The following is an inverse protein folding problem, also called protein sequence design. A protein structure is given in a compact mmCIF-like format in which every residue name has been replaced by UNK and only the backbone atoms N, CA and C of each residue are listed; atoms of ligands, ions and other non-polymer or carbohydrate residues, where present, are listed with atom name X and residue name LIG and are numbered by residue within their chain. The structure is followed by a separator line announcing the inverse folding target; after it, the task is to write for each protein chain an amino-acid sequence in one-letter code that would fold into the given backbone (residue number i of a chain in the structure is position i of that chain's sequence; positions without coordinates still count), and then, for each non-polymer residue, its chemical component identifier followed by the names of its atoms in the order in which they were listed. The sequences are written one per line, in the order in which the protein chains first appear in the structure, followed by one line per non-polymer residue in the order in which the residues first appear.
data_IF_520944679768
#
_entry.id   IF_520944679768
#
_cell.length_a   1.000
_cell.length_b   1.000
_cell.length_c   1.000
_cell.angle_alpha   90.00
_cell.angle_beta   90.00
_cell.angle_gamma   90.00
#
_symmetry.space_group_name_H-M   'P 1'
#
loop_
_entity.id
_entity.type
_entity.pdbx_description
1 polymer ?
#
# COMPACT_ATOMS: atom_id res chain seq x y z
N UNK A 1 21.51 29.67 -0.12
CA UNK A 1 21.55 29.12 1.77
C UNK A 1 20.02 28.67 1.70
N UNK A 2 19.87 27.42 2.29
CA UNK A 2 18.57 27.27 2.50
C UNK A 2 18.15 27.45 3.74
N UNK A 3 16.76 28.45 3.67
CA UNK A 3 16.26 28.72 5.14
C UNK A 3 15.07 27.84 5.03
N UNK A 4 14.83 27.08 6.04
CA UNK A 4 13.66 26.41 6.74
C UNK A 4 12.81 25.44 6.12
N UNK A 5 12.84 24.37 5.78
CA UNK A 5 11.38 23.36 4.85
C UNK A 5 10.73 23.87 6.02
N UNK A 6 9.55 24.85 5.90
CA UNK A 6 8.36 25.17 6.07
C UNK A 6 6.95 24.54 5.68
N UNK A 7 6.31 23.32 6.36
CA UNK A 7 5.13 23.05 5.90
C UNK A 7 4.19 23.96 5.35
N UNK A 8 3.48 24.24 4.24
CA UNK A 8 2.11 25.34 4.11
C UNK A 8 0.74 24.38 4.74
N UNK A 9 0.38 24.79 5.49
CA UNK A 9 -0.54 23.81 6.09
C UNK A 9 -2.01 24.24 4.83
N UNK A 10 -1.94 25.08 4.78
CA UNK A 10 -3.41 25.63 3.48
C UNK A 10 -3.08 23.91 2.77
N UNK A 11 -1.96 23.75 1.65
CA UNK A 11 -1.78 23.22 1.02
C UNK A 11 -2.20 21.57 1.78
N UNK A 12 -1.59 21.49 2.22
CA UNK A 12 -1.42 20.30 3.43
C UNK A 12 -2.89 19.62 3.47
N UNK A 13 -3.65 20.89 3.76
CA UNK A 13 -5.20 20.25 4.16
C UNK A 13 -6.03 20.32 3.02
N UNK A 14 -5.56 20.73 1.84
CA UNK A 14 -6.29 20.55 0.70
C UNK A 14 -5.76 19.29 -0.15
N UNK A 15 -4.72 19.09 -0.10
CA UNK A 15 -4.32 17.76 -0.45
C UNK A 15 -5.13 16.45 0.53
N UNK A 16 -4.97 16.66 1.80
CA UNK A 16 -5.55 15.88 2.25
C UNK A 16 -7.21 15.78 1.79
N UNK A 17 -8.24 16.97 2.18
CA UNK A 17 -9.08 16.81 1.46
C UNK A 17 -9.66 15.79 0.00
N UNK A 18 -8.97 16.67 -0.83
CA UNK A 18 -8.91 15.94 -2.13
C UNK A 18 -8.44 14.57 -2.15
N UNK A 19 -7.65 13.79 -1.33
CA UNK A 19 -7.08 12.30 -1.23
C UNK A 19 -8.40 11.88 -0.20
N UNK A 20 -8.87 12.34 0.56
CA UNK A 20 -10.15 11.26 1.16
C UNK A 20 -11.20 11.50 0.00
N UNK A 21 -11.58 12.64 -0.36
CA UNK A 21 -12.66 12.52 -1.50
C UNK A 21 -12.53 11.34 -2.42
N UNK A 22 -11.30 11.68 -3.11
CA UNK A 22 -10.73 10.78 -4.39
C UNK A 22 -10.88 9.43 -3.92
N UNK A 23 -10.21 8.58 -2.74
CA UNK A 23 -10.32 7.15 -2.07
C UNK A 23 -12.21 6.92 -1.95
N UNK A 24 -12.60 7.81 -1.26
CA UNK A 24 -13.61 7.55 -0.77
C UNK A 24 -14.96 7.22 -1.77
N UNK A 25 -14.84 8.22 -3.01
CA UNK A 25 -14.92 8.00 -4.81
C UNK A 25 -14.59 6.29 -5.25
N UNK A 26 -13.50 6.14 -5.11
CA UNK A 26 -12.69 4.93 -5.62
C UNK A 26 -13.24 3.44 -4.91
N UNK A 27 -13.56 3.69 -3.70
CA UNK A 27 -14.25 3.00 -2.61
C UNK A 27 -15.35 2.61 -2.88
N UNK A 28 -16.18 3.64 -3.32
CA UNK A 28 -17.67 3.70 -3.63
C UNK A 28 -17.66 3.00 -4.98
N UNK A 29 -16.99 3.55 -5.95
CA UNK A 29 -17.04 2.85 -7.44
C UNK A 29 -16.12 0.98 -7.02
N UNK A 30 -15.90 0.99 -6.59
CA UNK A 30 -14.93 -0.31 -6.27
C UNK A 30 -16.02 -1.21 -5.75
N UNK A 31 -17.13 -1.11 -4.83
CA UNK A 31 -17.93 -1.41 -4.08
C UNK A 31 -19.75 -1.91 -4.91
N UNK A 32 -19.63 -1.13 -5.20
CA UNK A 32 -20.91 -0.65 -6.23
C UNK A 32 -20.88 -0.86 -8.04
N UNK A 33 -20.01 0.35 -8.41
CA UNK A 33 -19.82 0.36 -9.66
C UNK A 33 -18.91 -0.10 -10.53
N UNK A 34 -17.96 -1.46 -10.05
CA UNK A 34 -16.64 -1.68 -10.71
C UNK A 34 -16.78 -2.08 -12.23
N UNK A 35 -17.55 -2.00 -13.03
CA UNK A 35 -16.79 -1.50 -14.55
C UNK A 35 -16.85 -0.16 -14.89
N UNK A 36 -17.16 0.54 -13.93
CA UNK A 36 -16.61 2.51 -14.13
C UNK A 36 -15.55 2.23 -13.54
N UNK A 37 -15.14 2.02 -12.59
CA UNK A 37 -13.77 1.83 -12.02
C UNK A 37 -12.77 1.24 -12.73
N UNK A 38 -13.61 -0.01 -13.11
CA UNK A 38 -12.28 -0.64 -14.60
C UNK A 38 -11.79 0.15 -15.59
N UNK A 39 -12.97 0.93 -15.98
CA UNK A 39 -12.94 1.78 -17.73
C UNK A 39 -12.44 2.92 -17.26
N UNK A 40 -12.56 3.48 -16.60
CA UNK A 40 -11.49 4.67 -15.31
C UNK A 40 -9.93 4.28 -15.51
N UNK A 41 -9.65 3.01 -14.59
CA UNK A 41 -8.64 2.73 -14.13
C UNK A 41 -7.66 2.25 -15.76
N UNK A 42 -8.39 2.02 -16.62
CA UNK A 42 -7.66 1.20 -18.26
C UNK A 42 -7.58 2.76 -18.90
N UNK A 43 -8.25 3.63 -18.84
CA UNK A 43 -8.58 4.81 -19.67
C UNK A 43 -7.51 5.65 -19.02
N UNK A 44 -7.03 6.06 -17.44
CA UNK A 44 -6.16 6.74 -17.31
C UNK A 44 -5.21 5.97 -17.80
N UNK A 45 -4.35 4.72 -17.16
CA UNK A 45 -3.26 4.20 -17.75
C UNK A 45 -2.96 4.18 -18.96
N UNK A 46 -4.20 4.40 -20.37
CA UNK A 46 -3.54 4.45 -21.63
C UNK A 46 -3.47 5.86 -21.65
N UNK A 47 -3.66 6.62 -21.28
CA UNK A 47 -3.74 8.23 -21.31
C UNK A 47 -2.35 8.47 -20.70
N UNK A 48 -1.62 7.94 -19.95
CA UNK A 48 -0.36 7.77 -19.26
C UNK A 48 0.38 7.07 -20.01
N UNK A 49 0.43 6.02 -20.75
CA UNK A 49 0.74 5.50 -21.50
C UNK A 49 1.46 6.26 -22.67
N UNK A 50 0.75 6.63 -23.60
CA UNK A 50 0.41 7.78 -24.01
C UNK A 50 1.64 9.07 -24.10
N UNK A 51 1.17 9.54 -22.85
CA UNK A 51 1.89 10.68 -22.64
C UNK A 51 3.61 10.02 -22.30
N UNK A 52 3.40 9.12 -22.11
CA UNK A 52 4.84 8.15 -22.30
C UNK A 52 6.01 8.18 -23.10
N UNK A 53 4.97 7.64 -24.18
CA UNK A 53 6.02 7.42 -25.46
C UNK A 53 6.01 8.58 -25.77
N UNK A 54 4.95 9.68 -25.93
CA UNK A 54 5.68 11.27 -26.40
C UNK A 54 6.51 12.17 -25.74
N UNK A 55 6.94 11.62 -24.71
CA UNK A 55 7.66 12.37 -23.91
C UNK A 55 9.47 11.97 -24.81
N UNK A 56 9.66 13.39 -25.18
CA UNK A 56 11.21 13.61 -25.52
C UNK A 56 12.28 13.50 -24.99
N UNK A 57 12.19 13.28 -23.63
CA UNK A 57 13.28 12.70 -23.05
C UNK A 57 13.17 11.78 -21.43
N UNK A 58 13.78 11.00 -21.57
CA UNK A 58 13.52 10.04 -20.28
C UNK A 58 14.42 10.35 -19.25
N UNK A 59 13.81 10.79 -18.06
CA UNK A 59 15.03 10.47 -16.96
C UNK A 59 14.45 9.35 -15.74
N UNK A 60 15.30 9.34 -15.35
CA UNK A 60 15.30 7.51 -14.40
C UNK A 60 13.90 7.45 -13.58
N UNK A 61 13.38 9.37 -12.78
CA UNK A 61 12.60 9.77 -12.19
C UNK A 61 11.20 9.54 -12.79
N UNK A 62 11.03 9.55 -13.98
CA UNK A 62 9.93 9.73 -15.01
C UNK A 62 9.84 8.57 -15.22
N UNK A 63 11.09 7.07 -15.46
CA UNK A 63 10.78 5.73 -15.52
C UNK A 63 10.16 5.44 -14.47
N UNK A 64 11.00 5.41 -13.55
CA UNK A 64 9.98 5.14 -11.86
C UNK A 64 8.97 5.46 -11.99
N UNK A 65 8.28 6.35 -12.05
CA UNK A 65 7.50 7.05 -11.50
C UNK A 65 6.49 6.19 -12.62
N UNK A 66 6.39 5.94 -13.32
CA UNK A 66 5.65 5.37 -14.82
C UNK A 66 5.64 3.96 -14.68
N UNK A 67 6.38 3.57 -14.33
CA UNK A 67 6.75 2.25 -13.71
C UNK A 67 5.68 1.52 -12.55
N UNK A 68 6.29 2.43 -11.45
CA UNK A 68 5.43 2.19 -10.34
C UNK A 68 3.57 2.42 -10.81
N UNK A 69 2.95 3.29 -11.51
CA UNK A 69 2.10 3.27 -12.02
C UNK A 69 1.30 2.24 -12.94
N UNK A 70 2.03 1.82 -13.41
CA UNK A 70 1.61 0.54 -14.28
C UNK A 70 1.87 -0.51 -13.64
N UNK A 71 2.74 -0.39 -12.66
CA UNK A 71 2.24 -2.18 -11.63
C UNK A 71 1.33 -1.72 -10.86
N UNK A 72 0.88 -0.71 -9.98
CA UNK A 72 -0.16 -0.56 -9.45
C UNK A 72 -1.64 0.18 -9.96
N UNK A 73 -1.86 0.75 -10.87
CA UNK A 73 -2.70 0.80 -11.72
C UNK A 73 -3.50 -0.11 -12.39
N UNK A 74 -3.20 -0.29 -13.68
CA UNK A 74 -3.67 -1.56 -14.52
C UNK A 74 -3.23 -3.17 -14.24
N UNK A 75 -1.89 -2.97 -13.72
CA UNK A 75 -1.71 -4.53 -12.87
C UNK A 75 -1.67 -4.40 -11.49
N UNK A 76 -2.09 -3.82 -10.56
CA UNK A 76 -2.59 -3.53 -9.38
C UNK A 76 -4.03 -3.76 -9.24
N UNK A 77 -4.46 -2.57 -9.26
CA UNK A 77 -6.19 -2.80 -8.97
C UNK A 77 -6.84 -2.72 -10.03
N UNK A 78 -6.55 -2.76 -11.36
CA UNK A 78 -7.28 -3.41 -12.75
C UNK A 78 -7.23 -4.32 -12.72
N UNK A 79 -6.20 -5.42 -12.91
CA UNK A 79 -5.99 -6.89 -12.60
C UNK A 79 -7.32 -7.18 -11.86
N UNK A 80 -7.17 -7.39 -10.08
CA UNK A 80 -8.20 -7.61 -9.28
C UNK A 80 -9.43 -7.35 -9.70
N UNK A 81 -9.95 -6.22 -10.16
CA UNK A 81 -11.54 -5.80 -10.38
C UNK A 81 -11.48 -6.56 -11.75
N UNK A 82 -10.68 -6.30 -12.73
CA UNK A 82 -11.27 -7.12 -14.21
C UNK A 82 -11.64 -9.03 -13.49
N UNK A 83 -10.20 -9.47 -12.85
CA UNK A 83 -10.84 -10.89 -12.31
C UNK A 83 -12.08 -10.80 -11.94
N UNK A 84 -12.44 -9.90 -10.62
CA UNK A 84 -13.87 -9.92 -9.67
C UNK A 84 -14.81 -9.88 -11.05
N UNK A 85 -14.55 -8.54 -12.08
CA UNK A 85 -15.75 -8.97 -13.25
C UNK A 85 -15.79 -9.57 -13.74
N UNK A 86 -15.61 -11.00 -14.23
CA UNK A 86 -15.40 -12.17 -15.12
C UNK A 86 -16.76 -12.65 -14.33
N UNK A 87 -17.62 -13.18 -15.18
CA UNK A 87 -17.96 -14.61 -14.68
C UNK A 87 -17.50 -16.05 -14.05
N UNK A 88 -18.37 -16.36 -12.93
CA UNK A 88 -18.20 -17.44 -12.03
C UNK A 88 -17.24 -18.23 -12.57
N UNK A 89 -17.66 -18.88 -13.38
CA UNK A 89 -17.36 -20.25 -14.43
C UNK A 89 -15.56 -19.69 -14.36
N UNK A 90 -15.13 -18.59 -15.30
CA UNK A 90 -14.26 -18.06 -15.85
C UNK A 90 -13.37 -17.85 -14.56
N UNK A 91 -13.41 -17.21 -13.24
CA UNK A 91 -13.00 -16.96 -12.26
C UNK A 91 -12.57 -18.60 -11.63
N UNK A 92 -13.84 -19.01 -11.11
CA UNK A 92 -12.63 -21.01 -10.53
C UNK A 92 -11.81 -21.02 -11.19
N UNK A 93 -12.07 -20.84 -13.08
CA UNK A 93 -10.67 -21.67 -13.77
C UNK A 93 -9.52 -21.04 -13.62
N UNK A 94 -9.76 -19.53 -13.37
CA UNK A 94 -8.44 -18.90 -13.38
C UNK A 94 -7.62 -18.42 -11.96
N UNK A 95 -8.51 -18.98 -11.03
CA UNK A 95 -8.47 -18.81 -9.46
C UNK A 95 -7.10 -19.73 -9.55
N UNK A 96 -6.52 -20.26 -9.72
CA UNK A 96 -5.03 -21.05 -9.12
C UNK A 96 -3.74 -19.70 -9.96
N UNK A 97 -4.19 -19.40 -10.86
CA UNK A 97 -3.03 -18.09 -11.64
C UNK A 97 -3.34 -17.12 -11.16
N UNK A 98 -4.72 -16.52 -10.84
CA UNK A 98 -4.45 -15.18 -9.84
C UNK A 98 -4.26 -15.44 -8.81
N UNK A 99 -4.25 -16.16 -7.80
CA UNK A 99 -3.54 -16.72 -6.60
C UNK A 99 -2.41 -16.11 -6.43
N UNK A 100 -1.51 -17.42 -7.66
CA UNK A 100 0.03 -16.83 -7.55
C UNK A 100 0.22 -15.52 -8.28
N UNK A 101 -0.49 -14.97 -9.35
CA UNK A 101 -0.07 -13.38 -9.55
C UNK A 101 -0.52 -12.25 -8.61
N UNK A 102 -1.19 -12.37 -7.36
CA UNK A 102 -1.67 -11.72 -6.25
C UNK A 102 -0.11 -11.84 -5.44
N UNK A 103 -0.21 -12.82 -5.39
CA UNK A 103 0.72 -13.88 -4.12
C UNK A 103 2.26 -13.18 -4.33
N UNK A 104 2.61 -13.42 -5.81
CA UNK A 104 3.87 -12.54 -6.25
C UNK A 104 4.10 -10.70 -6.01
N UNK A 105 2.47 -10.33 -6.43
CA UNK A 105 2.59 -8.80 -6.40
C UNK A 105 2.73 -8.39 -4.54
N UNK A 106 2.13 -9.28 -4.29
CA UNK A 106 2.26 -8.79 -2.56
C UNK A 106 3.73 -8.86 -2.21
N UNK A 107 4.39 -9.98 -2.42
CA UNK A 107 5.71 -10.32 -1.89
C UNK A 107 6.43 -9.10 -2.79
N UNK A 108 6.40 -9.64 -3.72
CA UNK A 108 7.33 -8.19 -4.86
C UNK A 108 7.30 -6.70 -4.01
N UNK A 109 5.84 -6.33 -4.24
CA UNK A 109 6.05 -4.93 -3.57
C UNK A 109 6.67 -5.00 -2.01
N UNK A 110 7.09 -5.66 -1.06
CA UNK A 110 7.69 -5.54 -0.02
C UNK A 110 8.54 -6.14 -0.23
N UNK A 111 9.20 -6.80 -0.51
CA UNK A 111 10.50 -7.55 -1.55
C UNK A 111 11.42 -5.94 -1.82
N UNK A 112 11.02 -4.74 -2.94
CA UNK A 112 11.36 -3.57 -2.99
C UNK A 112 11.40 -2.95 -2.14
N UNK A 113 10.54 -2.82 -1.16
CA UNK A 113 11.21 -1.86 -0.08
C UNK A 113 11.93 -2.16 0.85
N UNK A 114 12.82 -3.11 1.02
CA UNK A 114 14.02 -3.70 1.29
C UNK A 114 15.17 -2.72 0.82
N UNK A 115 15.01 -2.81 -0.07
CA UNK A 115 15.55 -1.83 -1.39
C UNK A 115 15.83 -0.24 -0.89
N UNK A 116 15.00 0.01 -0.53
CA UNK A 116 14.61 1.59 -0.37
C UNK A 116 15.91 2.33 -0.22
N UNK A 117 15.90 3.10 -0.77
CA UNK A 117 17.31 3.62 -0.35
C UNK A 117 17.00 4.07 1.34
N UNK A 118 18.63 4.51 2.06
CA UNK A 118 18.35 4.88 3.71
C UNK A 118 18.16 5.99 3.53
N UNK A 119 18.75 7.77 2.71
CA UNK A 119 18.69 8.47 3.54
C UNK A 119 19.87 8.81 4.15
N UNK A 120 21.08 7.88 3.73
CA UNK A 120 22.35 7.90 5.33
C UNK A 120 22.01 8.03 6.70
N UNK A 121 20.73 7.11 6.99
CA UNK A 121 19.70 7.63 7.96
C UNK A 121 19.84 6.37 9.15
N UNK A 122 19.96 5.98 10.41
CA UNK A 122 20.53 5.06 11.20
C UNK A 122 18.48 4.32 10.82
N UNK A 123 17.72 5.02 11.21
CA UNK A 123 16.20 4.89 10.86
C UNK A 123 16.00 4.56 9.23
N UNK A 124 17.16 4.93 8.52
CA UNK A 124 16.86 3.45 7.22
C UNK A 124 17.27 2.45 6.99
N UNK A 125 18.15 2.72 7.53
CA UNK A 125 19.20 1.06 7.85
C UNK A 125 17.97 0.27 8.64
N UNK A 126 17.68 0.61 9.74
CA UNK A 126 16.69 -0.03 10.82
C UNK A 126 15.30 -0.56 9.95
N UNK A 127 14.62 0.68 9.26
CA UNK A 127 13.49 0.30 8.26
C UNK A 127 14.08 -1.37 7.46
N UNK A 128 15.26 -1.08 7.43
CA UNK A 128 15.17 -2.36 5.87
C UNK A 128 15.39 -3.67 6.61
N UNK A 129 15.60 -3.81 7.65
CA UNK A 129 15.98 -5.21 9.04
C UNK A 129 14.03 -5.23 9.40
N UNK A 130 13.35 -3.85 9.38
CA UNK A 130 11.59 -4.26 10.02
C UNK A 130 11.00 -4.78 9.29
N UNK A 131 11.73 -4.64 7.24
CA UNK A 131 10.58 -5.02 6.46
C UNK A 131 11.45 -6.66 5.81
N UNK A 132 12.33 -6.43 6.29
CA UNK A 132 12.91 -8.39 6.22
C UNK A 132 12.44 -9.18 7.08
N UNK A 133 12.17 -8.35 7.93
CA UNK A 133 11.70 -9.23 8.94
C UNK A 133 10.07 -9.56 8.85
N UNK A 134 9.59 -8.28 8.48
CA UNK A 134 8.25 -8.32 8.48
C UNK A 134 7.86 -9.44 6.91
N UNK A 135 8.63 -9.34 5.84
CA UNK A 135 8.40 -10.47 4.86
C UNK A 135 8.79 -11.79 5.11
N UNK A 136 9.50 -12.23 6.15
CA UNK A 136 9.58 -13.67 6.40
C UNK A 136 8.76 -14.01 7.39
N UNK A 137 7.79 -12.72 8.24
CA UNK A 137 6.67 -13.37 8.67
C UNK A 137 5.68 -13.83 7.80
N UNK A 138 5.23 -12.80 6.61
CA UNK A 138 4.08 -13.33 5.63
C UNK A 138 4.56 -14.04 5.46
N UNK A 139 5.37 -14.68 4.54
CA UNK A 139 6.09 -16.09 3.91
C UNK A 139 5.87 -16.67 4.85
N UNK A 140 5.98 -16.88 6.10
CA UNK A 140 4.97 -18.03 7.20
C UNK A 140 3.72 -17.76 6.73
N UNK A 141 3.16 -17.19 7.20
CA UNK A 141 1.74 -16.62 7.33
C UNK A 141 1.04 -17.29 5.95
N UNK A 142 1.56 -16.91 4.73
CA UNK A 142 1.08 -17.47 3.48
C UNK A 142 1.04 -19.21 3.57
N UNK A 143 2.45 -19.74 4.14
CA UNK A 143 3.22 -20.88 3.89
C UNK A 143 1.50 -21.76 4.69
N UNK A 144 0.85 -21.22 5.68
CA UNK A 144 0.06 -21.94 7.08
C UNK A 144 -1.45 -22.26 5.91
N UNK A 145 -1.52 -21.15 4.68
CA UNK A 145 -3.03 -21.41 3.54
C UNK A 145 -2.05 -22.18 2.63
N UNK A 146 -0.96 -22.79 2.41
CA UNK A 146 -0.52 -23.30 1.08
C UNK A 146 -0.88 -22.29 0.22
N UNK A 147 -0.41 -20.83 0.25
CA UNK A 147 -0.70 -19.87 -0.60
C UNK A 147 -1.50 -19.58 -1.25
N UNK A 148 -2.98 -20.41 -0.53
CA UNK A 148 -4.17 -20.09 -1.40
C UNK A 148 -4.41 -18.73 -0.39
N UNK A 149 -4.00 -17.77 -0.90
CA UNK A 149 -4.42 -15.94 -0.20
C UNK A 149 -5.69 -15.20 -0.29
N UNK A 150 -6.03 -15.45 -2.55
CA UNK A 150 -7.23 -15.20 -2.49
C UNK A 150 -8.42 -15.68 -2.26
N UNK A 151 -9.96 -14.96 -1.55
CA UNK A 151 -10.79 -15.55 -1.93
C UNK A 151 -11.81 -14.21 -2.58
N UNK A 152 -12.57 -14.96 -3.45
CA UNK A 152 -13.60 -14.18 -4.34
C UNK A 152 -15.09 -14.68 -4.20
N UNK A 153 -15.40 -13.26 -3.68
CA UNK A 153 -17.07 -13.38 -2.86
C UNK A 153 -17.90 -12.40 -3.31
N UNK A 154 -19.19 -12.51 -3.76
CA UNK A 154 -20.08 -11.43 -4.51
C UNK A 154 -19.72 -10.28 -5.13
N UNK A 155 -18.48 -10.63 -5.70
CA UNK A 155 -17.61 -9.56 -6.30
C UNK A 155 -16.82 -8.84 -5.63
N UNK A 156 -15.98 -9.14 -4.38
CA UNK A 156 -15.40 -8.70 -3.26
C UNK A 156 -13.90 -9.32 -3.45
N UNK A 157 -12.96 -8.71 -3.53
CA UNK A 157 -11.81 -9.18 -3.50
C UNK A 157 -10.87 -9.24 -1.86
N UNK A 158 -10.87 -10.32 -1.40
CA UNK A 158 -10.18 -10.56 0.02
C UNK A 158 -9.06 -11.44 -0.18
N UNK A 159 -7.77 -10.77 1.18
CA UNK A 159 -6.82 -11.58 1.25
C UNK A 159 -6.36 -11.99 2.66
N UNK A 160 -6.68 -13.64 2.49
CA UNK A 160 -6.30 -14.01 3.70
C UNK A 160 -4.83 -14.96 3.98
N UNK A 161 -4.24 -13.68 3.96
CA UNK A 161 -2.79 -14.58 4.62
C UNK A 161 -1.92 -13.44 5.47
N UNK A 162 -2.65 -12.12 5.98
CA UNK A 162 -1.94 -11.21 6.91
C UNK A 162 -2.67 -11.23 7.97
N UNK A 163 -2.16 -12.08 9.39
CA UNK A 163 -3.08 -11.35 11.01
C UNK A 163 -3.11 -9.78 11.09
N UNK A 164 -4.23 -9.30 11.99
CA UNK A 164 -4.19 -8.12 11.94
C UNK A 164 -3.09 -7.51 13.02
N UNK A 165 -2.29 -8.78 13.52
CA UNK A 165 -1.02 -8.04 14.37
C UNK A 165 -0.23 -7.57 13.03
N UNK A 166 0.04 -8.99 12.02
CA UNK A 166 1.03 -8.25 10.93
C UNK A 166 0.75 -7.25 10.06
N UNK A 167 -0.28 -6.68 9.64
CA UNK A 167 -0.91 -5.35 9.27
C UNK A 167 -0.68 -4.25 10.33
N UNK A 168 -0.94 -3.87 11.71
CA UNK A 168 -0.56 -3.03 12.21
C UNK A 168 1.40 -2.89 12.37
N UNK A 169 1.89 -4.16 12.36
CA UNK A 169 3.27 -4.01 12.74
C UNK A 169 3.81 -3.44 11.04
N UNK A 170 3.12 -3.55 9.54
CA UNK A 170 3.02 -3.35 8.74
C UNK A 170 2.94 -1.63 8.35
N UNK A 171 1.71 -1.53 8.84
CA UNK A 171 1.61 -0.16 8.86
C UNK A 171 2.22 0.62 9.63
N UNK A 172 2.64 0.36 10.99
CA UNK A 172 3.15 0.94 12.17
C UNK A 172 5.19 1.50 11.07
N UNK A 173 5.31 0.36 10.37
CA UNK A 173 6.55 0.22 9.45
C UNK A 173 6.74 1.20 8.51
N UNK A 174 5.53 1.11 7.74
CA UNK A 174 5.39 1.61 6.65
C UNK A 174 5.34 3.92 6.58
N UNK A 175 4.66 4.16 7.79
CA UNK A 175 4.59 5.62 8.25
C UNK A 175 6.15 5.66 8.86
N UNK A 176 6.99 5.37 9.33
CA UNK A 176 8.50 4.79 9.47
C UNK A 176 8.90 5.34 8.27
N UNK A 177 8.74 4.18 7.42
CA UNK A 177 9.74 4.54 6.48
C UNK A 177 9.61 5.31 4.95
N UNK A 178 8.15 5.95 5.26
CA UNK A 178 7.61 7.17 4.91
C UNK A 178 8.56 8.20 5.10
N UNK A 179 8.61 8.85 6.35
CA UNK A 179 9.31 9.56 7.01
C UNK A 179 10.75 10.05 6.65
N UNK A 180 11.18 8.85 6.25
CA UNK A 180 12.31 8.67 5.54
C UNK A 180 12.85 10.40 4.62
N UNK A 181 13.95 10.79 4.31
CA UNK A 181 14.63 11.94 3.52
C UNK A 181 14.29 11.47 2.20
N UNK A 182 14.15 10.78 1.92
CA UNK A 182 14.46 10.28 0.11
C UNK A 182 12.77 10.17 -0.30
N UNK A 183 12.23 10.10 0.61
CA UNK A 183 10.44 9.72 0.50
C UNK A 183 9.82 11.36 0.37
N UNK A 184 9.17 12.09 -0.49
CA UNK A 184 8.56 13.44 -0.44
C UNK A 184 7.07 13.44 0.52
N UNK A 185 7.65 13.43 1.89
CA UNK A 185 6.65 12.64 3.22
C UNK A 185 5.16 13.48 2.99
N UNK A 186 5.22 14.50 2.57
CA UNK A 186 3.69 15.28 2.25
C UNK A 186 2.64 14.84 1.53
N UNK A 187 3.15 14.06 0.46
CA UNK A 187 2.57 13.14 -0.19
C UNK A 187 1.38 11.79 -0.15
N UNK A 188 2.42 11.16 1.01
CA UNK A 188 2.05 9.64 1.70
C UNK A 188 1.69 9.85 2.56
N UNK A 189 1.66 11.12 3.74
CA UNK A 189 1.03 11.04 4.71
C UNK A 189 -0.05 10.36 5.12
N UNK A 190 -0.86 10.40 4.84
CA UNK A 190 -2.06 9.81 4.72
C UNK A 190 -2.69 8.06 4.39
N UNK A 191 -1.56 7.82 3.77
CA UNK A 191 -1.45 6.19 3.28
C UNK A 191 -1.93 5.29 4.29
N UNK A 192 -1.17 5.09 5.20
CA UNK A 192 -1.59 4.32 6.11
C UNK A 192 -3.39 4.16 7.05
N UNK A 193 -3.23 5.74 7.45
CA UNK A 193 -4.48 5.78 8.05
C UNK A 193 -5.32 5.61 7.06
N UNK A 194 -5.83 5.86 5.95
CA UNK A 194 -6.86 5.64 5.65
C UNK A 194 -6.88 4.29 4.40
N UNK A 195 -5.59 3.87 4.48
CA UNK A 195 -5.75 2.06 3.96
C UNK A 195 -6.56 1.24 5.11
N UNK A 196 -6.32 1.90 6.44
CA UNK A 196 -6.84 1.03 7.96
C UNK A 196 -8.19 1.42 8.10
N UNK A 197 -8.49 3.07 7.86
CA UNK A 197 -9.78 3.17 7.79
C UNK A 197 -10.93 2.61 6.17
N UNK A 198 -10.20 2.60 5.19
CA UNK A 198 -11.20 1.79 4.19
C UNK A 198 -11.05 0.80 4.43
N UNK A 199 -10.29 -0.15 5.40
CA UNK A 199 -10.46 -1.65 5.67
C UNK A 199 -12.19 -1.62 6.66
N UNK A 200 -11.73 -0.84 7.56
CA UNK A 200 -12.96 -0.82 8.62
C UNK A 200 -13.99 -0.57 7.66
N UNK A 201 -14.34 0.75 6.67
CA UNK A 201 -15.82 0.75 6.56
C UNK A 201 -16.02 -0.28 4.82
N UNK A 202 -15.10 -1.33 4.56
CA UNK A 202 -15.72 -1.53 3.85
C UNK A 202 -15.94 -3.12 4.33
N UNK A 203 -15.06 -3.92 5.55
CA UNK A 203 -15.84 -4.47 6.90
C UNK A 203 -17.58 -4.56 7.62
N UNK A 204 -17.68 -3.20 7.54
CA UNK A 204 -19.12 -2.54 7.47
C UNK A 204 -20.15 -2.71 6.20
N UNK A 205 -19.78 -2.48 4.74
CA UNK A 205 -20.66 -2.41 4.04
C UNK A 205 -21.05 -3.65 3.79
N UNK A 206 -19.99 -5.03 3.92
CA UNK A 206 -20.55 -5.95 3.38
C UNK A 206 -20.26 -6.91 4.92
N UNK A 207 -21.58 -5.89 5.91
CA UNK A 207 -22.10 -6.48 6.79
C UNK A 207 -21.55 -7.77 7.40
N UNK A 208 -20.09 -7.37 7.76
CA UNK A 208 -18.80 -8.35 8.53
C UNK A 208 -19.13 -9.39 7.83
N UNK A 209 -19.29 -10.21 6.80
CA UNK A 209 -19.26 -11.75 6.29
C UNK A 209 -17.90 -12.49 6.45
N UNK A 210 -16.75 -11.31 6.53
CA UNK A 210 -15.28 -11.83 7.04
C UNK A 210 -14.81 -11.07 7.37
N UNK A 211 -13.67 -12.15 7.83
CA UNK A 211 -12.53 -11.37 9.43
C UNK A 211 -12.34 -10.36 9.03
N UNK A 212 -12.09 -8.63 9.60
CA UNK A 212 -11.56 -7.74 9.47
C UNK A 212 -10.31 -7.91 8.65
N UNK A 213 -9.56 -8.53 8.95
CA UNK A 213 -7.86 -8.65 8.10
C UNK A 213 -7.84 -8.61 7.08
N UNK A 214 -8.89 -9.50 6.11
CA UNK A 214 -8.99 -10.06 4.78
C UNK A 214 -9.34 -8.68 3.71
N UNK A 215 -9.79 -7.96 4.37
CA UNK A 215 -10.34 -6.34 3.54
C UNK A 215 -8.62 -5.39 3.64
N UNK A 216 -8.28 -5.82 4.39
CA UNK A 216 -6.81 -4.83 4.49
C UNK A 216 -6.20 -4.77 2.67
N UNK A 217 -5.84 -6.00 2.07
CA UNK A 217 -5.55 -6.19 0.78
C UNK A 217 -5.86 -5.64 -0.35
N UNK A 218 -7.62 -5.43 -0.25
CA UNK A 218 -8.03 -4.59 -1.33
C UNK A 218 -7.88 -3.52 -0.72
N UNK A 219 -8.33 -2.63 -0.05
CA UNK A 219 -8.25 -1.22 1.02
C UNK A 219 -7.20 -0.71 0.38
N UNK A 220 -5.42 -1.33 0.86
CA UNK A 220 -4.26 -0.64 0.12
C UNK A 220 -4.41 -0.82 -1.15
N UNK A 221 -4.63 -1.54 -1.60
CA UNK A 221 -4.45 -1.43 -3.39
C UNK A 221 -5.35 -0.27 -3.76
N UNK A 222 -7.00 0.28 -3.54
CA UNK A 222 -7.03 1.48 -3.65
C UNK A 222 -6.80 2.62 -3.26
N UNK A 223 -6.12 2.53 -2.01
CA UNK A 223 -5.45 4.03 -1.36
C UNK A 223 -4.30 4.10 -2.08
N UNK A 224 -3.76 3.36 -2.33
CA UNK A 224 -2.06 3.46 -2.62
C UNK A 224 -2.19 3.37 -4.65
N UNK A 225 -3.19 2.93 -5.10
CA UNK A 225 -3.03 3.45 -6.59
C UNK A 225 -3.92 4.92 -6.37
N UNK A 226 -4.65 4.82 -5.66
CA UNK A 226 -5.23 6.34 -5.72
C UNK A 226 -4.32 7.70 -5.42
N UNK A 227 -3.50 7.39 -4.57
CA UNK A 227 -2.43 8.17 -4.25
C UNK A 227 -1.46 8.46 -5.42
N UNK A 228 -1.22 7.10 -5.70
CA UNK A 228 -0.27 6.90 -6.91
C UNK A 228 -1.02 7.95 -7.95
N UNK A 229 -1.40 7.98 -8.58
CA UNK A 229 -2.65 8.86 -9.53
C UNK A 229 -3.01 10.12 -9.30
N UNK A 230 -3.32 10.69 -8.08
CA UNK A 230 -3.00 12.25 -7.23
C UNK A 230 -1.69 12.58 -7.72
N UNK A 231 -0.81 11.96 -7.07
CA UNK A 231 0.63 12.52 -7.31
C UNK A 231 1.10 12.82 -8.64
N UNK A 232 1.07 11.92 -9.68
CA UNK A 232 1.37 11.72 -10.94
C UNK A 232 0.38 12.84 -11.78
N UNK A 233 -0.63 13.49 -11.41
CA UNK A 233 -1.76 14.24 -11.88
C UNK A 233 -2.24 14.85 -10.81
N UNK A 234 -2.02 15.91 -10.05
CA UNK A 234 -2.09 16.83 -9.15
C UNK A 234 -3.36 17.80 -9.06
N UNK A 235 -4.58 18.40 -7.99
CA UNK A 235 -5.55 19.35 -8.42
C UNK A 235 -4.65 20.04 -8.17
N UNK A 236 -5.11 21.29 -8.59
CA UNK A 236 -3.77 21.99 -8.20
C UNK A 236 -5.13 23.29 -7.24
N UNK A 237 -4.43 23.63 -6.40
CA UNK A 237 -5.21 25.15 -5.50
C UNK A 237 -5.97 26.06 -6.47
N UNK A 238 -7.40 26.28 -6.64
CA UNK A 238 -7.95 27.26 -6.81
C UNK A 238 -7.37 28.46 -6.53
N UNK A 239 -6.54 28.86 -5.91
CA UNK A 239 -5.97 30.21 -4.99
C UNK A 239 -4.73 30.16 -4.32
N UNK A 240 -4.20 31.29 -4.69
CA UNK A 240 -3.15 31.41 -3.88
C UNK A 240 -2.60 31.01 -2.13
N UNK A 241 -1.92 30.52 -2.01
CA UNK A 241 -1.49 30.04 -0.58
C UNK A 241 -0.48 31.19 -0.09
N UNK A 242 -0.81 31.89 1.36
CA UNK A 242 0.05 32.29 2.03
C UNK A 242 -0.41 31.50 3.33
N UNK A 243 -0.30 30.55 3.47
CA UNK A 243 -0.91 29.83 4.73
C UNK A 243 0.23 29.96 5.78
N UNK A 244 -0.27 29.60 6.94
CA UNK A 244 0.75 29.26 8.15
C UNK A 244 1.53 28.22 7.89
N UNK A 245 2.38 28.46 8.16
CA UNK A 245 3.82 27.34 8.07
C UNK A 245 4.09 26.71 9.05
N UNK A 246 4.15 25.69 9.15
CA UNK A 246 5.02 24.77 10.10
C UNK A 246 6.35 23.78 10.17
N UNK A 247 7.62 24.54 11.41
CA UNK A 247 8.43 23.87 11.06
C UNK A 247 8.94 22.76 11.05
N UNK A 248 9.46 21.66 10.12
CA UNK A 248 9.53 20.57 9.80
C UNK A 248 10.31 20.48 10.94
N UNK A 249 10.57 19.01 11.02
CA UNK A 249 10.98 18.56 12.51
C UNK A 249 12.61 17.97 12.07
N UNK A 250 13.82 18.62 12.68
CA UNK A 250 14.96 18.02 12.12
C UNK A 250 15.02 16.38 12.00
N UNK A 251 16.07 15.78 11.66
CA UNK A 251 16.29 14.17 11.52
C UNK A 251 16.69 13.43 12.18
N UNK A 252 17.15 14.78 13.89
CA UNK A 252 17.37 13.80 14.79
C UNK A 252 16.03 13.83 15.23
N UNK A 253 15.36 14.86 15.34
CA UNK A 253 13.75 14.80 16.21
C UNK A 253 12.94 13.27 15.24
N UNK A 254 12.83 13.03 14.29
CA UNK A 254 12.54 12.33 13.66
C UNK A 254 12.74 10.98 14.12
N UNK A 255 13.98 10.42 13.69
CA UNK A 255 14.79 9.37 14.68
C UNK A 255 14.25 9.15 16.11
N UNK A 256 14.11 10.06 16.66
CA UNK A 256 13.68 10.13 18.65
C UNK A 256 12.21 9.45 18.64
N UNK A 257 11.66 9.57 17.62
CA UNK A 257 10.31 9.29 17.06
C UNK A 257 9.88 8.10 16.83
N UNK A 258 10.83 7.51 15.71
CA UNK A 258 10.42 6.43 14.60
C UNK A 258 11.04 5.44 15.14
N UNK A 259 12.69 5.56 15.77
CA UNK A 259 13.27 4.15 16.05
C UNK A 259 12.68 3.30 17.12
N UNK A 260 12.35 3.95 17.96
CA UNK A 260 11.35 3.00 19.13
C UNK A 260 10.35 2.43 18.21
N UNK A 261 9.34 3.04 17.23
CA UNK A 261 8.39 2.39 16.72
C UNK A 261 8.99 1.23 16.02
N UNK A 262 10.06 1.51 15.10
CA UNK A 262 10.41 0.31 14.37
C UNK A 262 11.25 -1.08 15.07
N UNK A 263 11.72 -0.25 16.56
CA UNK A 263 12.16 -1.57 17.08
C UNK A 263 11.20 -2.71 18.02
N UNK A 264 10.47 -2.04 18.24
CA UNK A 264 9.27 -2.11 18.78
C UNK A 264 8.27 -3.27 17.61
N UNK A 265 8.19 -2.81 16.58
CA UNK A 265 7.42 -3.57 14.88
C UNK A 265 8.76 -4.64 15.23
N UNK A 266 10.10 -4.76 15.08
CA UNK A 266 10.74 -5.90 15.12
C UNK A 266 11.03 -6.90 16.20
N UNK A 267 10.12 -6.75 17.27
CA UNK A 267 10.46 -7.51 18.68
C UNK A 267 9.18 -8.18 18.54
N UNK A 268 8.06 -7.12 17.63
CA UNK A 268 6.92 -8.07 17.41
C UNK A 268 6.69 -8.97 16.46
N UNK A 269 7.60 -8.32 15.36
CA UNK A 269 7.69 -9.37 14.19
C UNK A 269 8.53 -11.05 14.59
N UNK A 270 9.36 -10.95 15.42
CA UNK A 270 10.57 -11.59 15.82
C UNK A 270 10.10 -12.60 16.53
N UNK A 271 9.36 -12.09 17.38
CA UNK A 271 8.06 -12.94 18.32
C UNK A 271 7.10 -13.77 17.50
N UNK A 272 6.53 -13.01 16.23
CA UNK A 272 5.46 -14.17 16.04
C UNK A 272 6.33 -15.12 15.08
N UNK A 273 7.44 -14.89 14.33
CA UNK A 273 8.43 -15.93 13.60
C UNK A 273 8.51 -16.85 14.32
N UNK A 274 9.39 -16.68 15.54
CA UNK A 274 9.27 -17.35 17.04
C UNK A 274 8.34 -18.45 16.77
N UNK A 275 7.10 -17.85 16.85
CA UNK A 275 6.26 -18.66 17.36
C UNK A 275 5.40 -19.56 16.22
N UNK A 276 5.61 -18.94 15.42
CA UNK A 276 4.87 -19.86 13.71
C UNK A 276 6.45 -21.35 13.77
N UNK A 277 7.58 -21.19 13.99
CA UNK A 277 8.47 -22.18 13.91
C UNK A 277 8.28 -23.02 15.01
N UNK A 278 8.23 -22.37 16.12
CA UNK A 278 7.82 -23.95 16.82
C UNK A 278 6.30 -24.46 16.65
N UNK A 279 5.51 -23.87 16.31
CA UNK A 279 4.33 -24.79 15.63
C UNK A 279 4.48 -25.33 14.71
N UNK A 280 5.12 -25.28 14.22
CA UNK A 280 5.62 -26.17 12.76
C UNK A 280 6.47 -27.30 13.22
N UNK A 281 7.54 -26.92 14.27
CA UNK A 281 8.20 -27.96 14.55
C UNK A 281 7.22 -29.50 15.11
N UNK A 282 6.59 -28.81 15.80
CA UNK A 282 5.32 -29.54 16.51
C UNK A 282 4.36 -30.59 15.62
N UNK A 283 4.16 -29.82 14.51
CA UNK A 283 3.03 -30.42 13.76
C UNK A 283 3.94 -31.62 13.11
N UNK A 284 5.42 -31.62 12.89
CA UNK A 284 6.21 -32.70 12.05
C UNK A 284 6.59 -33.90 13.03
N UNK A 285 5.87 -33.80 14.50
CA UNK A 285 6.03 -34.88 15.24
C UNK A 285 4.94 -35.48 15.41
N UNK A 286 4.07 -35.72 14.56
CA UNK A 286 3.06 -36.37 15.03
C UNK A 286 2.36 -37.03 13.43
N UNK A 287 3.42 -36.60 12.67
CA UNK A 287 3.26 -37.37 11.07
C UNK A 287 4.37 -38.43 11.23
#
# INVERSE_FOLDING_TARGET
MYNGQEVDLTILLWNSIVVILAVSLACYLASYHQTILFITTTTISLIAAFQFIFLSHYDSIAIMGFSKLILLLPLGLGAVIGYVSLPESKQQKFLPWFNRYINFAVIGNIFVMIFSPDGGTYRGIVSRFACFFLLIWLLQEMGKVRFQTTQTDQRIFTFNSSPLSWIYCHAAYRIALLSLPTFDSSNYLLLEPMSIVVMIVLYHLNQKRYPLPYYFGFADTIVVTTLTVLIRYPISLPFDSKGPYVTNLTEHQWDMVFLPIQLIVIGFVLRAIYKNLLLSKHINKWV
#
